data_IF_072478242275
#
_entry.id   IF_072478242275
#
_cell.length_a   1.000
_cell.length_b   1.000
_cell.length_c   1.000
_cell.angle_alpha   90.00
_cell.angle_beta   90.00
_cell.angle_gamma   90.00
#
_symmetry.space_group_name_H-M   'P 1'
#
loop_
_entity.id
_entity.type
_entity.pdbx_description
1 polymer ?
#
# COMPACT_ATOMS: atom_id res chain seq x y z
N UNK A 1 -10.47 -9.71 25.11
CA UNK A 1 -11.35 -11.26 25.49
C UNK A 1 -11.85 -11.53 27.06
N UNK A 2 -12.43 -12.67 27.56
CA UNK A 2 -12.52 -12.78 28.94
C UNK A 2 -11.09 -13.53 29.10
N UNK A 3 -10.47 -13.99 28.48
CA UNK A 3 -9.16 -14.77 29.13
C UNK A 3 -8.33 -13.45 29.30
N UNK A 4 -8.36 -12.20 28.88
CA UNK A 4 -7.50 -10.95 29.15
C UNK A 4 -6.46 -10.91 28.08
N UNK A 5 -6.76 -11.99 26.67
CA UNK A 5 -5.76 -11.64 25.60
C UNK A 5 -6.67 -10.33 24.68
N UNK A 6 -5.48 -9.15 23.95
CA UNK A 6 -6.07 -8.26 23.92
C UNK A 6 -5.50 -7.76 22.44
N UNK A 7 -6.25 -8.07 21.37
CA UNK A 7 -5.78 -7.39 19.63
C UNK A 7 -5.88 -6.00 19.94
N UNK A 8 -4.46 -5.79 18.66
CA UNK A 8 -4.60 -4.40 18.54
C UNK A 8 -3.91 -4.57 16.70
N UNK A 9 -4.42 -3.07 16.91
CA UNK A 9 -4.18 -2.95 15.62
C UNK A 9 -3.64 -1.26 14.55
N UNK A 10 -3.12 -0.81 14.27
CA UNK A 10 -2.61 0.64 13.58
C UNK A 10 -3.50 0.83 12.53
N UNK A 11 -4.32 1.89 12.35
CA UNK A 11 -4.61 1.79 10.71
C UNK A 11 -3.92 3.23 11.12
N UNK A 12 -2.74 3.84 10.05
CA UNK A 12 -2.44 4.83 9.30
C UNK A 12 -2.59 5.73 8.53
N UNK A 13 -2.41 7.15 8.86
CA UNK A 13 -3.00 7.57 7.38
C UNK A 13 -4.72 8.04 7.50
N UNK A 14 -5.20 7.92 8.76
CA UNK A 14 -6.84 8.07 8.34
C UNK A 14 -7.05 9.43 9.50
N UNK A 15 -6.45 9.95 9.88
CA UNK A 15 -6.73 11.27 11.06
C UNK A 15 -7.85 12.09 10.90
N UNK A 16 -8.40 12.35 9.54
CA UNK A 16 -9.93 12.96 9.27
C UNK A 16 -10.97 12.49 9.32
N UNK A 17 -10.85 10.80 9.09
CA UNK A 17 -11.77 9.78 8.43
C UNK A 17 -11.98 9.16 10.39
N UNK A 18 -11.12 9.20 10.76
CA UNK A 18 -10.96 8.55 12.64
C UNK A 18 -12.05 8.60 13.45
N UNK A 19 -12.69 10.07 13.59
CA UNK A 19 -13.84 9.74 14.63
C UNK A 19 -15.20 9.24 13.90
N UNK A 20 -15.10 9.07 12.46
CA UNK A 20 -16.12 8.27 11.93
C UNK A 20 -16.14 6.78 12.16
N UNK A 21 -14.88 6.39 11.81
CA UNK A 21 -14.57 4.93 12.15
C UNK A 21 -14.73 4.09 13.45
N UNK A 22 -14.00 5.46 14.60
CA UNK A 22 -14.34 5.08 15.86
C UNK A 22 -15.56 4.89 16.49
N UNK A 23 -16.40 5.56 15.20
CA UNK A 23 -18.08 5.43 16.00
C UNK A 23 -18.45 4.61 15.32
N UNK A 24 -18.18 4.16 14.12
CA UNK A 24 -18.86 2.73 13.63
C UNK A 24 -18.37 1.49 14.58
N UNK A 25 -17.00 1.74 15.00
CA UNK A 25 -16.80 0.34 15.84
C UNK A 25 -17.52 0.27 17.04
N UNK A 26 -17.51 1.18 17.61
CA UNK A 26 -18.29 1.32 18.77
C UNK A 26 -19.83 1.39 18.86
N UNK A 27 -20.09 1.54 17.88
CA UNK A 27 -21.86 1.85 18.12
C UNK A 27 -22.76 0.55 17.25
N UNK A 28 -21.55 0.14 16.18
CA UNK A 28 -22.11 -1.41 15.51
C UNK A 28 -21.52 -2.39 15.46
N UNK A 29 -20.05 -2.19 15.26
CA UNK A 29 -19.08 -3.16 15.16
C UNK A 29 -19.28 -3.99 16.66
N UNK A 30 -18.82 -3.57 17.55
CA UNK A 30 -18.85 -3.59 18.83
C UNK A 30 -20.07 -5.02 19.53
N UNK A 31 -20.74 -3.83 19.52
CA UNK A 31 -22.10 -4.72 19.85
C UNK A 31 -22.24 -5.91 19.10
N UNK A 32 -21.84 -5.75 17.71
CA UNK A 32 -22.13 -7.16 16.72
C UNK A 32 -21.60 -8.19 17.01
N UNK A 33 -20.43 -7.92 17.72
CA UNK A 33 -19.05 -8.85 18.05
C UNK A 33 -19.55 -9.36 19.26
N UNK A 34 -20.17 -8.81 20.56
CA UNK A 34 -20.16 -9.19 21.47
C UNK A 34 -20.64 -10.37 22.16
N UNK A 35 -19.65 -11.58 22.46
CA UNK A 35 -19.80 -13.00 22.95
C UNK A 35 -19.56 -13.88 21.99
N UNK A 36 -18.97 -12.99 20.95
CA UNK A 36 -18.87 -13.82 19.64
C UNK A 36 -16.97 -14.72 20.00
N UNK A 37 -17.26 -16.18 19.70
CA UNK A 37 -16.06 -16.31 19.64
C UNK A 37 -14.54 -16.02 18.49
N UNK A 38 -13.37 -15.83 18.86
CA UNK A 38 -12.68 -14.87 17.98
C UNK A 38 -12.18 -15.63 17.30
N UNK A 39 -11.96 -17.04 17.35
CA UNK A 39 -11.73 -17.66 15.99
C UNK A 39 -12.27 -18.52 15.25
N UNK A 40 -13.90 -18.18 15.21
CA UNK A 40 -15.03 -17.74 14.11
C UNK A 40 -14.48 -16.71 13.51
N UNK A 41 -13.91 -16.66 13.08
CA UNK A 41 -13.06 -15.07 11.89
C UNK A 41 -14.28 -14.98 10.77
N UNK A 42 -14.56 -15.88 10.37
CA UNK A 42 -15.52 -15.55 8.96
C UNK A 42 -17.06 -15.55 9.82
N UNK A 43 -17.59 -15.93 10.82
CA UNK A 43 -18.61 -15.39 11.63
C UNK A 43 -18.30 -13.99 12.02
N UNK A 44 -17.39 -13.62 12.44
CA UNK A 44 -17.39 -12.08 13.22
C UNK A 44 -17.15 -11.25 11.27
N UNK A 45 -16.48 -11.64 10.90
CA UNK A 45 -16.61 -10.85 9.47
C UNK A 45 -18.19 -10.84 9.16
N UNK A 46 -18.77 -11.97 8.78
CA UNK A 46 -20.68 -11.77 8.51
C UNK A 46 -21.26 -11.43 9.61
N UNK A 47 -21.05 -10.82 10.60
CA UNK A 47 -21.37 -10.10 11.58
C UNK A 47 -21.57 -8.62 11.04
N UNK A 48 -19.97 -8.04 11.20
CA UNK A 48 -19.90 -6.93 10.55
C UNK A 48 -20.35 -6.08 9.29
N UNK A 49 -20.95 -7.08 8.65
CA UNK A 49 -21.11 -7.02 6.95
C UNK A 49 -22.54 -5.99 7.08
N UNK A 50 -23.38 -6.10 7.84
CA UNK A 50 -24.65 -5.23 7.88
C UNK A 50 -24.35 -3.83 8.29
N UNK A 51 -23.19 -3.39 8.32
CA UNK A 51 -22.71 -1.80 8.49
C UNK A 51 -22.64 -1.38 7.02
N UNK A 52 -22.51 -1.84 6.66
CA UNK A 52 -22.37 -1.65 4.87
C UNK A 52 -23.19 -1.59 3.83
N UNK A 53 -24.94 -2.09 5.00
CA UNK A 53 -25.55 -1.83 3.89
C UNK A 53 -26.57 -0.78 3.98
N UNK A 54 -26.51 0.34 4.54
CA UNK A 54 -26.78 2.23 4.46
C UNK A 54 -26.08 2.76 3.55
N UNK A 55 -26.92 2.80 1.96
CA UNK A 55 -26.60 3.33 0.57
C UNK A 55 -26.05 4.36 0.35
N UNK A 56 -26.20 4.93 1.87
CA UNK A 56 -25.89 6.70 2.07
C UNK A 56 -24.50 6.82 2.87
N UNK A 57 -24.33 5.86 3.31
CA UNK A 57 -23.30 5.98 4.07
C UNK A 57 -21.86 6.10 3.18
N UNK A 58 -20.14 6.54 3.17
CA UNK A 58 -18.99 6.05 2.26
C UNK A 58 -19.15 5.31 3.18
N UNK A 59 -18.89 4.02 2.10
CA UNK A 59 -18.61 2.49 2.23
C UNK A 59 -17.22 2.46 2.25
N UNK A 60 -16.36 3.13 1.94
CA UNK A 60 -15.00 3.31 2.41
C UNK A 60 -14.98 3.52 3.93
N UNK A 61 -15.29 4.38 4.08
CA UNK A 61 -15.33 4.36 5.86
C UNK A 61 -15.45 3.07 6.69
N UNK A 62 -17.03 2.94 6.22
CA UNK A 62 -17.16 1.54 6.75
C UNK A 62 -15.89 -0.01 6.75
N UNK A 63 -15.53 0.05 5.23
CA UNK A 63 -14.73 -1.20 4.82
C UNK A 63 -13.09 -0.88 5.88
N UNK A 64 -13.27 0.60 6.12
CA UNK A 64 -11.69 0.89 6.98
C UNK A 64 -11.81 0.28 8.46
N UNK A 65 -12.98 0.81 8.96
CA UNK A 65 -13.68 0.03 10.41
C UNK A 65 -13.87 -1.21 10.63
N UNK A 66 -14.54 -1.97 9.89
CA UNK A 66 -14.35 -3.93 9.25
C UNK A 66 -12.77 -4.01 9.66
N UNK A 67 -12.12 -3.30 8.60
CA UNK A 67 -10.83 -4.17 8.59
C UNK A 67 -9.51 -3.91 9.56
N UNK A 68 -10.10 -2.98 10.31
CA UNK A 68 -9.25 -2.41 11.73
C UNK A 68 -10.10 -3.75 12.63
N UNK A 69 -10.77 -3.88 12.56
CA UNK A 69 -11.63 -4.45 13.91
C UNK A 69 -11.02 -6.01 13.69
N UNK A 70 -11.45 -6.30 12.07
CA UNK A 70 -10.80 -8.09 11.69
C UNK A 70 -9.12 -7.80 11.51
N UNK A 71 -8.60 -7.43 11.66
CA UNK A 71 -7.28 -7.02 11.65
C UNK A 71 -6.49 -7.71 13.09
N UNK A 72 -7.75 -6.75 14.03
CA UNK A 72 -7.10 -7.19 15.39
C UNK A 72 -7.77 -8.15 16.23
N UNK A 73 -8.61 -9.05 15.34
CA UNK A 73 -9.62 -10.04 15.87
C UNK A 73 -8.70 -10.92 15.39
N UNK A 74 -7.60 -11.01 14.38
CA UNK A 74 -6.62 -11.93 13.71
C UNK A 74 -5.61 -11.63 14.66
N UNK A 75 -4.80 -10.92 15.42
CA UNK A 75 -3.78 -10.53 15.89
C UNK A 75 -4.34 -10.96 17.46
N UNK A 76 -5.67 -10.91 17.69
CA UNK A 76 -6.14 -11.86 19.02
C UNK A 76 -6.02 -13.31 19.10
N UNK A 77 -6.15 -13.88 18.00
CA UNK A 77 -6.64 -15.29 17.55
C UNK A 77 -4.35 -15.82 17.53
N UNK A 78 -3.37 -14.78 16.54
CA UNK A 78 -2.24 -14.94 17.05
C UNK A 78 -1.42 -15.04 18.54
N UNK A 79 -2.14 -13.65 19.17
CA UNK A 79 -1.44 -13.67 20.80
C UNK A 79 -2.09 -14.70 21.63
N UNK A 80 -3.67 -15.70 21.53
CA UNK A 80 -4.30 -16.17 21.96
C UNK A 80 -3.37 -18.17 21.58
N UNK A 81 -3.06 -18.20 20.36
CA UNK A 81 -2.07 -19.44 20.07
C UNK A 81 -0.68 -19.06 20.02
N UNK A 82 0.10 -18.23 20.98
CA UNK A 82 0.78 -17.67 20.88
C UNK A 82 2.07 -18.29 19.83
N UNK A 83 1.36 -17.87 18.78
CA UNK A 83 1.52 -18.18 16.91
C UNK A 83 1.73 -16.81 16.18
N UNK A 84 2.88 -17.04 15.52
CA UNK A 84 2.70 -15.54 14.83
C UNK A 84 1.78 -15.98 13.54
N UNK A 85 0.94 -14.65 13.15
CA UNK A 85 0.21 -15.01 12.35
C UNK A 85 0.58 -16.53 10.96
N UNK A 86 1.85 -15.65 10.41
CA UNK A 86 2.42 -16.09 9.04
C UNK A 86 2.36 -17.49 8.93
N UNK A 87 2.84 -17.94 10.71
CA UNK A 87 2.46 -19.55 10.38
C UNK A 87 1.35 -19.92 10.50
N UNK A 88 0.22 -19.48 11.01
CA UNK A 88 -1.05 -19.82 10.68
C UNK A 88 -1.44 -20.13 9.66
N UNK A 89 -1.29 -18.78 8.71
CA UNK A 89 -1.37 -19.17 7.22
C UNK A 89 -0.25 -19.55 6.49
N UNK A 90 0.03 -20.91 6.78
CA UNK A 90 1.03 -21.88 5.62
C UNK A 90 2.50 -21.08 5.31
N UNK A 91 2.63 -20.17 6.48
CA UNK A 91 3.88 -19.23 6.15
C UNK A 91 5.00 -20.32 5.16
N UNK A 92 5.38 -19.69 4.08
CA UNK A 92 6.97 -19.79 3.61
C UNK A 92 7.95 -19.54 3.72
N UNK A 93 8.19 -18.33 4.03
CA UNK A 93 9.28 -17.90 5.11
C UNK A 93 9.10 -16.52 5.93
N UNK A 94 10.16 -16.94 7.05
CA UNK A 94 10.19 -15.57 7.70
C UNK A 94 11.08 -14.73 8.17
N UNK A 95 11.84 -14.51 6.46
CA UNK A 95 12.58 -13.28 6.03
C UNK A 95 12.39 -13.20 4.80
N UNK A 96 11.81 -11.26 4.68
CA UNK A 96 11.72 -10.65 3.98
C UNK A 96 12.65 -9.79 3.11
N UNK A 97 12.95 -9.47 2.41
CA UNK A 97 14.12 -8.73 1.87
C UNK A 97 13.37 -6.81 2.24
N UNK A 98 14.13 -6.26 2.90
CA UNK A 98 13.13 -4.76 2.98
C UNK A 98 13.03 -3.62 1.85
N UNK A 99 12.56 -2.84 1.25
CA UNK A 99 13.04 -1.39 0.79
C UNK A 99 12.35 -0.40 1.41
N UNK A 100 13.27 0.96 1.87
CA UNK A 100 12.18 1.80 2.44
C UNK A 100 11.07 2.41 0.98
N UNK A 101 10.57 3.54 1.82
CA UNK A 101 9.94 4.04 0.91
C UNK A 101 10.56 5.87 1.50
N UNK A 102 10.75 6.92 0.78
CA UNK A 102 10.80 7.80 0.74
C UNK A 102 11.40 9.05 -0.22
N UNK A 103 12.25 9.54 -0.49
CA UNK A 103 12.39 10.64 -1.26
C UNK A 103 11.30 11.27 -1.70
N UNK A 104 10.65 12.24 -0.27
CA UNK A 104 9.72 13.07 -0.76
C UNK A 104 10.28 14.41 -1.21
N UNK A 105 9.36 15.21 -1.61
CA UNK A 105 9.61 16.19 -2.55
C UNK A 105 9.98 17.06 -0.56
N UNK A 106 10.28 18.47 -1.20
CA UNK A 106 10.80 19.71 -0.09
C UNK A 106 12.30 19.56 0.15
N UNK A 107 13.20 18.03 -0.11
CA UNK A 107 14.42 17.81 0.21
C UNK A 107 15.21 18.63 -0.39
N UNK A 108 16.39 19.45 0.12
CA UNK A 108 17.78 19.75 -0.71
C UNK A 108 18.50 18.30 -1.17
N UNK A 109 19.34 18.47 -2.15
CA UNK A 109 20.29 17.15 -2.85
C UNK A 109 21.14 16.31 -1.47
N UNK A 110 21.31 17.09 -0.77
CA UNK A 110 22.47 16.72 0.51
C UNK A 110 21.34 16.32 1.24
N UNK A 111 20.52 16.35 2.15
CA UNK A 111 19.10 15.73 2.74
C UNK A 111 18.69 14.49 2.16
N UNK A 112 18.68 14.44 0.86
CA UNK A 112 18.33 13.41 0.11
C UNK A 112 19.02 12.56 0.52
N UNK A 113 20.21 13.01 -0.37
CA UNK A 113 21.30 11.93 -0.11
C UNK A 113 21.74 11.45 1.37
N UNK A 114 21.86 12.03 2.56
CA UNK A 114 21.67 11.59 3.69
C UNK A 114 20.42 10.51 4.03
N UNK A 115 19.34 10.58 3.34
CA UNK A 115 18.24 9.71 3.99
C UNK A 115 18.49 8.47 3.19
N UNK A 116 19.37 8.12 1.99
CA UNK A 116 19.09 7.19 1.31
C UNK A 116 20.31 6.64 1.56
N UNK A 117 21.63 7.67 2.07
CA UNK A 117 22.87 6.51 2.70
C UNK A 117 22.42 5.89 4.43
N UNK A 118 21.37 6.71 4.78
CA UNK A 118 21.05 6.03 6.07
C UNK A 118 20.04 4.55 5.59
N UNK A 119 19.49 4.53 4.56
CA UNK A 119 18.52 3.34 4.39
C UNK A 119 19.87 2.21 3.84
N UNK A 120 20.36 2.53 3.17
CA UNK A 120 21.73 1.46 2.73
C UNK A 120 22.47 1.17 4.06
N UNK A 121 22.87 2.19 5.29
CA UNK A 121 23.46 1.98 6.26
C UNK A 121 22.08 0.59 7.56
N UNK A 122 20.84 0.81 7.04
CA UNK A 122 19.93 -0.10 7.63
C UNK A 122 20.40 -1.58 6.92
N UNK A 123 20.79 -1.34 5.80
CA UNK A 123 20.33 -2.93 5.09
C UNK A 123 19.54 -2.98 4.22
N UNK A 124 18.63 -1.98 4.43
CA UNK A 124 17.96 -2.43 3.39
C UNK A 124 18.07 -2.36 1.60
N UNK A 125 17.50 -3.24 0.88
CA UNK A 125 17.95 -3.67 -0.79
C UNK A 125 17.54 -2.56 -1.45
N UNK A 126 17.04 -1.62 -1.09
CA UNK A 126 16.40 -0.60 -1.97
C UNK A 126 15.79 0.37 -1.92
N UNK A 127 14.68 1.21 -2.63
CA UNK A 127 13.61 1.70 -2.20
C UNK A 127 12.64 1.81 -2.80
N UNK A 128 11.45 2.18 -2.54
CA UNK A 128 10.30 2.92 -3.22
C UNK A 128 10.62 4.93 -3.13
N UNK A 129 11.28 5.08 -4.07
CA UNK A 129 10.87 6.91 -4.31
C UNK A 129 9.47 7.54 -4.95
N UNK A 130 9.36 8.53 -4.24
CA UNK A 130 8.32 9.23 -4.67
C UNK A 130 8.61 10.05 -5.92
N UNK A 131 7.68 9.80 -6.47
CA UNK A 131 7.86 11.09 -8.37
C UNK A 131 6.48 11.52 -8.38
N UNK A 132 5.94 12.37 -9.33
CA UNK A 132 4.78 12.80 -9.60
C UNK A 132 4.32 14.23 -9.06
N UNK A 133 4.69 14.83 -8.24
CA UNK A 133 4.71 15.60 -8.02
C UNK A 133 5.34 17.06 -8.55
N UNK A 134 6.57 16.74 -8.99
CA UNK A 134 7.21 17.60 -10.21
C UNK A 134 7.06 17.15 -11.72
N UNK A 135 8.23 17.72 -12.46
CA UNK A 135 8.29 17.73 -14.16
C UNK A 135 8.81 16.16 -13.75
N UNK A 136 8.49 15.43 -15.27
CA UNK A 136 9.66 14.33 -15.17
C UNK A 136 11.13 14.50 -15.06
N UNK A 137 11.56 15.80 -15.85
CA UNK A 137 13.11 16.15 -15.86
C UNK A 137 13.50 16.23 -14.44
N UNK A 138 12.78 16.85 -13.44
CA UNK A 138 12.83 17.34 -12.40
C UNK A 138 13.11 15.92 -11.52
N UNK A 139 12.14 15.00 -11.64
CA UNK A 139 12.04 13.52 -10.74
C UNK A 139 13.39 12.65 -11.17
N UNK A 140 13.64 13.00 -12.27
CA UNK A 140 14.70 11.94 -12.90
C UNK A 140 16.36 12.64 -11.89
N UNK A 141 16.52 14.06 -11.94
CA UNK A 141 17.24 14.59 -11.56
C UNK A 141 16.98 14.18 -9.87
N UNK A 142 16.25 13.98 -9.29
CA UNK A 142 16.10 13.93 -8.13
C UNK A 142 16.74 12.04 -7.49
N UNK A 143 16.07 11.14 -8.87
CA UNK A 143 16.52 9.96 -8.85
C UNK A 143 17.90 9.42 -8.74
N UNK A 144 18.67 10.06 -9.56
CA UNK A 144 20.14 10.41 -10.17
C UNK A 144 20.81 10.36 -8.58
N UNK A 145 20.47 10.83 -7.89
CA UNK A 145 21.16 11.05 -6.42
C UNK A 145 20.75 9.24 -5.59
N UNK A 146 19.63 8.72 -6.11
CA UNK A 146 19.48 7.61 -5.36
C UNK A 146 20.22 6.45 -5.72
N UNK A 147 20.70 7.08 -7.47
CA UNK A 147 21.55 5.94 -8.15
C UNK A 147 22.88 5.94 -7.25
N UNK A 148 23.17 7.27 -7.48
CA UNK A 148 24.22 8.01 -7.07
C UNK A 148 25.03 7.07 -5.27
N UNK A 149 23.86 7.41 -4.54
CA UNK A 149 24.13 7.41 -3.29
C UNK A 149 23.58 5.47 -2.48
N UNK A 150 23.10 5.35 -3.32
CA UNK A 150 22.21 3.67 -3.17
C UNK A 150 23.15 2.72 -3.76
N UNK A 151 24.14 3.28 -4.82
CA UNK A 151 25.44 2.32 -5.70
C UNK A 151 24.87 1.32 -6.06
N UNK A 152 25.55 0.35 -6.46
CA UNK A 152 25.76 -0.66 -7.22
C UNK A 152 24.57 -1.91 -6.67
N UNK A 153 23.49 -2.24 -7.49
CA UNK A 153 22.48 -3.44 -6.42
C UNK A 153 21.67 -2.11 -6.02
N UNK A 154 21.27 -1.39 -5.57
CA UNK A 154 20.00 -0.67 -4.79
C UNK A 154 19.28 -0.55 -5.77
N UNK A 155 18.05 -0.87 -5.64
CA UNK A 155 16.90 -1.27 -6.27
C UNK A 155 15.81 -0.16 -6.06
N UNK A 156 15.29 0.74 -6.97
CA UNK A 156 14.73 1.45 -7.19
C UNK A 156 13.27 0.67 -8.00
N UNK A 157 12.40 1.17 -7.05
CA UNK A 157 11.16 1.31 -7.48
C UNK A 157 10.30 2.70 -7.46
N UNK A 158 9.31 3.44 -7.79
CA UNK A 158 9.11 4.60 -8.09
C UNK A 158 7.29 4.55 -7.97
N UNK A 159 6.98 5.54 -7.15
CA UNK A 159 5.33 5.83 -6.86
C UNK A 159 4.96 7.61 -7.30
N UNK A 160 4.41 7.43 -8.07
CA UNK A 160 3.54 8.95 -8.08
C UNK A 160 2.24 9.10 -7.90
N UNK A 161 1.79 8.43 -7.01
CA UNK A 161 0.44 8.48 -5.78
C UNK A 161 -0.37 9.10 -7.16
N UNK A 162 -0.52 8.38 -8.47
CA UNK A 162 -1.72 9.21 -9.27
C UNK A 162 -0.99 10.82 -10.03
N UNK A 163 0.35 11.34 -9.69
CA UNK A 163 0.60 12.63 -9.59
C UNK A 163 1.05 13.16 -11.29
N UNK A 164 0.98 12.11 -12.20
CA UNK A 164 1.22 11.87 -13.74
C UNK A 164 0.25 11.84 -14.46
N UNK A 165 -0.12 12.38 -15.58
CA UNK A 165 -0.82 11.52 -16.64
C UNK A 165 0.02 10.73 -17.41
N UNK A 166 -0.58 10.01 -18.89
CA UNK A 166 -0.16 8.84 -19.42
C UNK A 166 1.49 9.65 -20.14
N UNK A 167 1.17 10.91 -20.67
CA UNK A 167 2.44 11.11 -21.57
C UNK A 167 3.45 11.34 -20.88
N UNK A 168 3.22 12.18 -19.81
CA UNK A 168 4.27 12.37 -18.60
C UNK A 168 4.90 11.30 -17.78
N UNK A 169 3.83 10.13 -17.49
CA UNK A 169 4.55 8.99 -17.47
C UNK A 169 5.52 8.31 -18.41
N UNK A 170 5.37 7.76 -19.62
CA UNK A 170 6.21 7.68 -20.99
C UNK A 170 7.14 8.21 -21.41
N UNK A 171 7.08 9.65 -20.66
CA UNK A 171 8.50 10.62 -21.30
C UNK A 171 9.53 10.41 -19.52
N UNK A 172 9.13 10.18 -18.47
CA UNK A 172 9.80 9.68 -17.05
C UNK A 172 10.03 8.22 -17.69
N UNK A 173 9.58 7.47 -17.31
CA UNK A 173 10.25 6.26 -17.78
C UNK A 173 11.11 6.14 -19.30
N UNK A 174 11.04 7.31 -20.12
CA UNK A 174 12.15 7.26 -21.24
C UNK A 174 13.27 8.17 -20.81
N UNK A 175 12.98 9.01 -19.84
CA UNK A 175 14.44 9.49 -19.43
C UNK A 175 14.98 8.80 -18.35
N UNK A 176 14.56 8.02 -17.61
CA UNK A 176 15.12 7.10 -17.17
C UNK A 176 16.23 5.90 -17.46
N UNK A 177 15.26 5.41 -18.47
CA UNK A 177 16.25 4.66 -19.42
C UNK A 177 17.34 4.97 -20.49
N UNK A 178 17.27 6.31 -20.98
CA UNK A 178 18.14 7.46 -21.38
C UNK A 178 19.43 7.53 -20.45
N UNK A 179 19.06 8.18 -18.84
CA UNK A 179 20.01 8.50 -18.07
C UNK A 179 20.68 6.67 -17.23
N UNK A 180 20.20 5.64 -17.86
CA UNK A 180 20.51 4.01 -17.28
C UNK A 180 19.84 3.89 -15.87
N UNK A 181 19.09 4.35 -15.91
CA UNK A 181 18.52 4.43 -14.11
C UNK A 181 17.52 3.25 -14.51
N UNK A 182 17.52 2.06 -14.04
CA UNK A 182 17.03 0.88 -14.01
C UNK A 182 15.99 0.57 -12.77
N UNK A 183 14.42 0.29 -13.14
CA UNK A 183 13.61 0.42 -12.25
C UNK A 183 12.86 -0.66 -12.66
N UNK A 184 12.47 -1.03 -11.09
CA UNK A 184 11.40 -2.40 -11.06
C UNK A 184 10.33 -2.53 -11.23
N UNK A 185 9.59 -1.17 -10.78
CA UNK A 185 8.43 -0.95 -11.37
C UNK A 185 7.92 0.39 -10.84
N UNK A 186 6.61 0.69 -11.62
CA UNK A 186 5.62 2.04 -10.97
C UNK A 186 4.46 1.60 -10.43
N UNK A 187 4.62 2.46 -9.28
CA UNK A 187 3.51 2.69 -8.59
C UNK A 187 2.23 3.93 -8.75
N UNK A 188 1.48 3.23 -8.93
CA UNK A 188 -0.10 4.35 -8.97
C UNK A 188 0.96 6.17 -10.10
N UNK A 189 1.42 5.29 -11.67
CA UNK A 189 1.60 6.38 -12.34
C UNK A 189 0.95 7.45 -12.44
N UNK A 190 -0.88 7.15 -13.35
CA UNK A 190 -1.60 7.77 -13.85
C UNK A 190 -2.88 7.83 -12.43
N UNK A 191 -3.91 8.81 -13.00
CA UNK A 191 -4.83 8.29 -12.13
C UNK A 191 -5.92 7.70 -12.60
N UNK A 192 -6.36 6.36 -12.28
CA UNK A 192 -6.79 5.13 -12.93
C UNK A 192 -8.04 5.09 -11.92
N UNK A 193 -8.56 5.55 -11.03
CA UNK A 193 -9.55 5.50 -10.31
C UNK A 193 -10.97 5.63 -11.54
N UNK A 194 -10.61 6.03 -12.59
CA UNK A 194 -11.71 6.88 -13.34
C UNK A 194 -11.80 5.90 -14.03
N UNK A 195 -10.39 5.22 -14.81
CA UNK A 195 -10.31 3.83 -15.43
C UNK A 195 -9.20 3.38 -15.57
N UNK A 196 -9.09 1.98 -15.10
CA UNK A 196 -8.10 1.21 -14.53
C UNK A 196 -7.62 1.23 -16.00
N UNK A 197 -8.11 0.68 -17.13
CA UNK A 197 -6.84 0.91 -18.64
C UNK A 197 -6.29 1.65 -18.03
N UNK A 198 -6.00 2.90 -17.88
CA UNK A 198 -4.95 3.47 -17.90
C UNK A 198 -3.66 3.08 -17.76
N UNK A 199 -3.83 2.72 -16.36
CA UNK A 199 -3.00 1.68 -15.90
C UNK A 199 -2.19 0.32 -16.99
N UNK A 200 -2.80 -0.09 -17.55
CA UNK A 200 -2.34 -1.18 -18.77
C UNK A 200 -2.02 -0.39 -19.89
N UNK A 201 -2.77 0.73 -20.20
CA UNK A 201 -1.43 1.92 -21.23
C UNK A 201 -0.55 2.01 -21.17
N UNK A 202 -0.12 2.37 -19.66
CA UNK A 202 0.98 2.81 -19.00
C UNK A 202 2.12 1.36 -19.29
N UNK A 203 1.98 0.41 -18.38
CA UNK A 203 2.09 -0.98 -18.75
C UNK A 203 2.55 -1.20 -20.30
N UNK A 204 1.61 -1.34 -20.90
CA UNK A 204 1.74 -1.86 -22.67
C UNK A 204 3.01 -0.57 -23.18
N UNK A 205 2.78 0.81 -23.00
CA UNK A 205 3.46 1.76 -23.50
C UNK A 205 4.90 1.78 -23.66
N UNK A 206 5.23 1.31 -21.48
CA UNK A 206 6.41 1.44 -21.28
C UNK A 206 7.55 0.42 -21.15
N UNK A 207 6.52 -0.75 -20.69
CA UNK A 207 6.95 -2.72 -20.89
C UNK A 207 7.23 -2.54 -19.17
N UNK A 208 7.33 -1.45 -18.46
CA UNK A 208 8.23 -1.32 -16.96
C UNK A 208 6.31 -1.81 -16.04
N UNK A 209 6.78 -2.99 -15.13
CA UNK A 209 5.45 -3.55 -14.20
C UNK A 209 5.03 -2.56 -13.76
N UNK A 210 3.72 -2.56 -13.61
CA UNK A 210 2.92 -1.19 -13.05
C UNK A 210 2.14 -2.18 -11.29
N UNK A 211 2.48 -1.44 -10.67
CA UNK A 211 2.02 -1.50 -9.05
C UNK A 211 0.68 -0.61 -8.94
N UNK A 212 -0.52 -1.20 -8.30
CA UNK A 212 -1.61 -0.19 -7.55
C UNK A 212 -2.61 -1.51 -6.60
N UNK A 213 -3.14 -0.66 -5.74
CA UNK A 213 -4.51 -1.46 -5.28
C UNK A 213 -4.78 -0.32 -4.30
N UNK A 214 -3.82 0.04 -3.52
CA UNK A 214 -3.60 0.93 -1.80
C UNK A 214 -5.28 1.41 -1.87
N UNK A 215 -6.13 1.81 -3.13
CA UNK A 215 -7.34 2.69 -2.83
C UNK A 215 -8.55 1.59 -3.42
N UNK A 216 -8.46 0.47 -3.46
CA UNK A 216 -9.58 -0.60 -3.43
C UNK A 216 -9.57 -1.11 -2.10
N UNK A 217 -10.68 -1.24 -1.85
CA UNK A 217 -11.31 -1.39 -0.45
C UNK A 217 -12.30 -2.70 -0.59
N UNK A 218 -12.29 -2.83 -1.77
CA UNK A 218 -13.02 -4.60 -1.96
C UNK A 218 -12.53 -5.31 -3.32
N UNK A 219 -12.88 -6.74 -2.92
CA UNK A 219 -12.38 -7.56 -3.85
C UNK A 219 -12.73 -7.57 -5.39
N UNK A 220 -13.82 -6.89 -5.60
CA UNK A 220 -14.04 -6.40 -7.52
C UNK A 220 -13.44 -6.07 -7.34
N UNK A 221 -12.95 -4.89 -6.51
CA UNK A 221 -12.21 -3.53 -7.38
C UNK A 221 -10.89 -4.10 -7.83
N UNK A 222 -10.03 -4.85 -6.98
CA UNK A 222 -8.88 -5.88 -6.88
C UNK A 222 -9.03 -6.65 -8.24
N UNK A 223 -10.10 -7.49 -8.02
CA UNK A 223 -10.31 -8.66 -9.45
C UNK A 223 -10.37 -7.29 -11.01
N UNK A 224 -11.05 -6.69 -10.44
CA UNK A 224 -10.89 -5.51 -11.98
C UNK A 224 -9.30 -5.19 -12.50
N UNK A 225 -8.94 -4.79 -11.47
CA UNK A 225 -7.28 -4.29 -11.79
C UNK A 225 -6.56 -5.60 -12.24
N UNK A 226 -6.95 -6.91 -11.54
CA UNK A 226 -5.86 -8.01 -12.22
C UNK A 226 -6.72 -8.89 -13.34
N UNK A 227 -7.93 -8.88 -13.51
CA UNK A 227 -8.63 -9.41 -15.09
C UNK A 227 -8.59 -8.70 -16.46
N UNK A 228 -8.22 -6.82 -15.67
CA UNK A 228 -8.04 -5.78 -16.64
C UNK A 228 -6.45 -5.94 -17.62
N UNK A 229 -5.93 -6.79 -16.74
CA UNK A 229 -4.60 -6.61 -16.85
C UNK A 229 -3.56 -5.19 -16.79
N UNK A 230 -3.99 -4.44 -15.96
CA UNK A 230 -3.69 -3.28 -15.45
C UNK A 230 -2.58 -3.48 -14.83
N UNK A 231 -2.48 -4.68 -13.93
CA UNK A 231 -1.20 -4.56 -12.95
C UNK A 231 -0.76 -6.07 -13.06
N UNK A 232 1.06 -5.68 -12.51
CA UNK A 232 1.78 -6.94 -12.35
C UNK A 232 1.76 -7.04 -10.70
N UNK A 233 1.52 -6.12 -10.00
CA UNK A 233 1.43 -6.01 -8.58
C UNK A 233 0.68 -5.65 -7.70
N UNK A 234 -0.43 -6.08 -6.55
CA UNK A 234 -0.98 -5.48 -6.17
C UNK A 234 -0.49 -5.24 -5.03
N UNK A 235 -1.23 -3.59 -4.20
CA UNK A 235 -0.06 -3.59 -3.20
C UNK A 235 -1.80 -2.94 -2.19
N UNK A 236 -2.87 -3.77 -1.96
CA UNK A 236 -3.92 -3.97 -1.34
C UNK A 236 -3.61 -4.25 -0.21
#
# INVERSE_FOLDING_TARGET
THQGVVGEVYTGDTDDEQPAILKIIHDELAPALAGMDVFNTEGCWEAMKPATYDILRDRGVVMQAISAVDTALWDTVGKALDMPLYRLWGGHTNVLPMTAIGGYYGQTRDELAREIADYVGYGVIGMKFKVGGATPEEDIERLKVAVEVGGLGFRLMVDANQGYDLGQTIRFVRLANEAGIALEWFEEPVRWYNDKRWLRDVRLATGLPVCAGQSEYRIDGVRDLIEGGSIDYCNS
#
